data_IF_119462651942
#
_entry.id   IF_119462651942
#
_cell.length_a   1.000
_cell.length_b   1.000
_cell.length_c   1.000
_cell.angle_alpha   90.00
_cell.angle_beta   90.00
_cell.angle_gamma   90.00
#
_symmetry.space_group_name_H-M   'P 1'
#
loop_
_entity.id
_entity.type
_entity.pdbx_description
1 polymer ?
#
# COMPACT_ATOMS: atom_id res chain seq x y z
N UNK A 1 48.31 76.51 3.79
CA UNK A 1 46.79 76.27 3.42
C UNK A 1 46.90 74.65 3.14
N UNK A 2 46.48 73.82 3.63
CA UNK A 2 46.17 72.44 3.91
C UNK A 2 44.66 72.10 3.21
N UNK A 3 44.37 71.22 2.09
CA UNK A 3 43.19 70.82 1.92
C UNK A 3 43.09 69.13 2.27
N UNK A 4 42.26 68.69 3.47
CA UNK A 4 42.09 67.12 3.68
C UNK A 4 41.07 66.67 2.60
N UNK A 5 41.40 66.26 2.48
CA UNK A 5 40.33 65.18 1.21
C UNK A 5 39.86 64.12 1.92
N UNK A 6 38.34 64.21 2.73
CA UNK A 6 37.71 62.91 3.38
C UNK A 6 37.49 62.33 2.09
N UNK A 7 38.08 60.80 2.32
CA UNK A 7 37.63 59.75 1.30
C UNK A 7 36.57 59.50 2.09
N UNK A 8 35.35 59.53 1.82
CA UNK A 8 33.94 58.45 2.43
C UNK A 8 33.49 56.88 1.53
N UNK A 9 34.64 55.62 2.38
CA UNK A 9 34.20 55.10 1.60
C UNK A 9 32.82 54.19 2.11
N UNK A 10 32.12 53.87 0.89
CA UNK A 10 30.67 53.56 1.05
C UNK A 10 30.80 51.36 0.72
N UNK A 11 30.81 51.16 2.08
CA UNK A 11 30.53 49.49 1.86
C UNK A 11 29.12 49.19 1.32
N UNK A 12 28.99 48.85 0.60
CA UNK A 12 27.72 48.30 0.04
C UNK A 12 27.77 46.75 0.55
N UNK A 13 27.39 46.88 1.93
CA UNK A 13 26.75 45.41 2.12
C UNK A 13 25.87 44.54 1.03
N UNK A 14 26.62 43.66 0.46
CA UNK A 14 25.45 42.65 -0.87
C UNK A 14 25.34 41.64 0.87
N UNK A 15 23.92 41.82 0.18
CA UNK A 15 22.78 40.98 1.39
C UNK A 15 23.25 39.53 0.57
N UNK A 16 24.14 38.48 0.63
CA UNK A 16 23.83 37.45 -0.27
C UNK A 16 22.29 36.55 0.47
N UNK A 17 20.98 36.76 -0.44
CA UNK A 17 20.17 35.84 0.00
C UNK A 17 20.61 34.81 -0.54
N UNK A 18 21.14 34.06 0.31
CA UNK A 18 21.30 32.01 0.43
C UNK A 18 19.89 31.99 -0.38
N UNK A 19 19.28 31.35 -0.95
CA UNK A 19 17.86 30.83 -1.56
C UNK A 19 18.33 29.76 -0.96
N UNK A 20 17.76 29.18 0.77
CA UNK A 20 17.76 27.71 1.15
C UNK A 20 16.74 27.16 -0.14
N UNK A 21 17.73 26.42 -1.14
CA UNK A 21 16.79 25.59 -1.76
C UNK A 21 16.21 24.39 -0.80
N UNK A 22 14.83 24.44 -1.24
CA UNK A 22 14.56 23.24 0.17
C UNK A 22 14.80 21.76 -0.39
N UNK A 23 15.36 21.10 0.55
CA UNK A 23 15.88 19.82 -0.37
C UNK A 23 14.80 19.19 -0.75
N UNK A 24 14.83 18.24 -1.96
CA UNK A 24 14.80 17.63 -2.47
C UNK A 24 13.74 16.38 -1.65
N UNK A 25 12.32 16.44 -1.94
CA UNK A 25 11.69 15.39 -0.99
C UNK A 25 11.72 13.85 -1.80
N UNK A 26 12.45 13.23 -1.40
CA UNK A 26 12.88 12.10 -2.35
C UNK A 26 12.19 10.29 -1.65
N UNK A 27 10.84 10.26 -2.42
CA UNK A 27 9.31 9.92 -1.94
C UNK A 27 9.83 8.53 -2.74
N UNK A 28 8.74 7.58 -2.39
CA UNK A 28 8.95 6.33 -2.86
C UNK A 28 7.20 6.00 -3.17
N UNK A 29 7.02 4.91 -3.82
CA UNK A 29 5.29 4.52 -4.26
C UNK A 29 5.93 2.91 -4.10
N UNK A 30 4.54 2.53 -3.79
CA UNK A 30 4.72 0.90 -3.84
C UNK A 30 4.68 0.25 -4.91
N UNK A 31 5.40 -0.78 -4.75
CA UNK A 31 5.59 -1.60 -6.33
C UNK A 31 4.10 -2.82 -6.23
N UNK A 32 3.11 -2.28 -6.26
CA UNK A 32 1.98 -2.99 -6.20
C UNK A 32 0.55 -1.48 -6.84
N UNK A 33 0.19 -1.74 -8.24
CA UNK A 33 -0.26 -0.22 -8.11
C UNK A 33 -1.04 0.34 -7.83
N UNK A 34 -2.36 -0.73 -6.81
CA UNK A 34 -2.86 0.13 -6.24
C UNK A 34 -2.33 1.66 -5.01
N UNK A 35 -1.68 1.31 -4.88
CA UNK A 35 -0.39 2.77 -4.19
C UNK A 35 -0.08 3.87 -4.99
N UNK A 36 -0.20 3.58 -6.55
CA UNK A 36 0.71 5.24 -7.07
C UNK A 36 -0.81 6.15 -7.05
N UNK A 37 -1.74 5.99 -7.02
CA UNK A 37 -2.82 7.13 -7.21
C UNK A 37 -2.41 8.05 -6.07
N UNK A 38 -2.40 7.58 -4.83
CA UNK A 38 -1.88 7.63 -3.01
C UNK A 38 -0.48 8.85 -3.48
N UNK A 39 0.29 7.86 -3.59
CA UNK A 39 1.57 8.74 -3.78
C UNK A 39 1.82 9.92 -5.05
N UNK A 40 1.01 10.10 -6.04
CA UNK A 40 0.59 11.05 -6.98
C UNK A 40 0.04 12.24 -6.27
N UNK A 41 -1.04 12.14 -5.37
CA UNK A 41 -1.46 12.90 -4.68
C UNK A 41 -1.11 13.49 -3.60
N UNK A 42 -0.84 12.70 -2.97
CA UNK A 42 0.60 13.69 -1.58
C UNK A 42 1.76 14.24 -2.68
N UNK A 43 2.35 13.72 -3.54
CA UNK A 43 3.24 14.35 -4.39
C UNK A 43 2.96 15.79 -4.63
N UNK A 44 1.77 15.90 -5.43
CA UNK A 44 1.39 17.11 -5.90
C UNK A 44 0.65 18.13 -4.43
N UNK A 45 0.68 17.72 -3.49
CA UNK A 45 0.33 18.25 -2.40
C UNK A 45 1.45 18.91 -1.73
N UNK A 46 2.42 18.21 -1.80
CA UNK A 46 3.90 18.61 -1.29
C UNK A 46 4.36 19.73 -2.30
N UNK A 47 4.35 19.74 -3.56
CA UNK A 47 4.66 20.12 -4.47
C UNK A 47 3.94 22.03 -4.49
N UNK A 48 2.40 21.50 -4.46
CA UNK A 48 1.97 23.07 -3.93
C UNK A 48 2.04 23.60 -2.53
N UNK A 49 2.80 22.83 -1.66
CA UNK A 49 3.70 23.41 -0.50
C UNK A 49 4.79 24.48 -0.97
N UNK A 50 5.35 24.17 -2.03
CA UNK A 50 6.46 24.92 -2.70
C UNK A 50 7.45 24.03 -2.46
N UNK A 51 7.52 22.38 -2.10
CA UNK A 51 9.01 21.32 -2.43
C UNK A 51 8.89 20.86 -3.90
N UNK A 52 9.99 20.97 -4.31
CA UNK A 52 10.87 19.84 -4.96
C UNK A 52 10.17 18.39 -4.61
N UNK A 53 10.03 17.88 -5.45
CA UNK A 53 9.09 16.66 -5.12
C UNK A 53 9.92 15.61 -6.06
N UNK A 54 11.00 14.54 -5.68
CA UNK A 54 11.61 13.21 -6.57
C UNK A 54 10.23 12.82 -7.65
N UNK A 55 10.42 12.27 -8.83
CA UNK A 55 9.82 11.41 -9.27
C UNK A 55 9.15 10.05 -8.07
N UNK A 56 8.14 9.78 -7.38
CA UNK A 56 8.38 8.15 -6.57
C UNK A 56 8.64 7.06 -7.39
N UNK A 57 9.77 6.51 -7.31
CA UNK A 57 9.93 5.46 -7.53
C UNK A 57 9.76 4.22 -6.52
N UNK A 58 8.75 3.09 -7.83
CA UNK A 58 7.97 1.59 -7.01
C UNK A 58 9.04 0.95 -6.29
N UNK A 59 9.13 0.71 -5.42
CA UNK A 59 9.82 -0.82 -4.62
C UNK A 59 8.92 -1.14 -3.39
N UNK A 60 9.90 -2.07 -3.27
CA UNK A 60 9.11 -3.34 -2.12
C UNK A 60 9.32 -2.44 -0.42
N UNK A 61 8.57 -2.49 -0.02
CA UNK A 61 8.46 -2.13 1.95
C UNK A 61 9.82 -2.41 2.45
N UNK A 62 10.32 -3.86 2.31
CA UNK A 62 11.53 -4.34 2.18
C UNK A 62 12.98 -3.17 1.99
N UNK A 63 12.93 -2.85 0.96
CA UNK A 63 13.54 -1.76 0.82
C UNK A 63 13.29 -0.10 1.09
N UNK A 64 12.18 -0.26 1.05
CA UNK A 64 11.95 1.11 1.55
C UNK A 64 12.39 1.28 2.87
N UNK A 65 11.85 0.68 3.98
CA UNK A 65 12.26 0.82 5.53
C UNK A 65 13.49 0.75 5.57
N UNK A 66 14.57 0.19 4.89
CA UNK A 66 15.96 0.27 5.21
C UNK A 66 16.83 1.67 4.17
N UNK A 67 16.49 2.17 3.25
CA UNK A 67 16.92 3.10 2.81
C UNK A 67 16.26 4.52 3.47
N UNK A 68 15.41 4.48 3.70
CA UNK A 68 14.33 5.36 4.46
C UNK A 68 15.07 5.21 5.93
N UNK A 69 15.22 4.47 6.72
CA UNK A 69 15.88 4.55 7.69
C UNK A 69 17.47 4.70 7.88
N UNK A 70 18.16 4.87 6.53
CA UNK A 70 19.15 5.41 6.31
C UNK A 70 19.50 6.32 5.98
N UNK A 71 18.39 7.23 5.68
CA UNK A 71 18.40 8.77 5.45
C UNK A 71 18.60 9.00 3.84
N UNK A 72 17.83 7.32 3.13
CA UNK A 72 18.23 7.77 1.51
C UNK A 72 17.09 8.26 1.12
N UNK A 73 15.98 8.08 1.52
CA UNK A 73 14.69 7.98 1.12
C UNK A 73 14.17 8.73 2.33
N UNK A 74 13.03 9.63 2.21
CA UNK A 74 12.33 10.66 2.76
C UNK A 74 11.00 10.15 3.40
N UNK A 75 9.97 9.64 1.95
CA UNK A 75 8.35 9.44 2.45
C UNK A 75 7.92 8.45 1.70
N UNK A 76 7.09 7.44 2.14
CA UNK A 76 6.24 6.67 1.77
C UNK A 76 4.91 6.69 2.01
N UNK A 77 3.26 6.82 0.86
CA UNK A 77 2.58 7.07 1.51
C UNK A 77 1.32 5.88 1.55
N UNK A 78 2.24 4.97 1.55
CA UNK A 78 1.46 3.29 1.32
C UNK A 78 1.89 2.48 2.93
N UNK A 79 2.22 2.75 3.43
CA UNK A 79 2.25 1.84 4.75
C UNK A 79 1.48 1.04 5.50
N UNK A 80 1.21 -0.25 5.30
CA UNK A 80 -0.06 -1.40 6.13
C UNK A 80 0.20 -1.55 6.92
N UNK A 81 0.00 -0.85 8.52
CA UNK A 81 0.40 -0.78 9.80
C UNK A 81 -0.81 -1.27 10.28
N UNK A 82 -0.67 -2.43 11.28
CA UNK A 82 -0.05 -3.86 11.13
C UNK A 82 0.67 -4.55 10.56
N UNK A 83 0.75 -4.95 9.26
CA UNK A 83 1.51 -5.37 8.49
C UNK A 83 3.10 -5.13 8.52
N UNK A 84 3.48 -3.86 8.47
CA UNK A 84 4.54 -3.01 8.42
C UNK A 84 5.30 -2.95 9.49
N UNK A 85 4.34 -3.77 10.78
CA UNK A 85 5.28 -3.12 12.08
C UNK A 85 6.71 -3.56 12.22
N UNK A 86 6.66 -4.74 11.53
CA UNK A 86 7.99 -5.48 11.88
C UNK A 86 8.98 -4.37 10.95
N UNK A 87 8.92 -3.98 10.22
CA UNK A 87 9.62 -2.52 9.21
C UNK A 87 10.03 -1.33 10.49
N UNK A 88 9.07 -1.12 11.05
CA UNK A 88 9.27 -0.21 11.77
C UNK A 88 10.24 -0.41 13.30
N UNK A 89 9.64 -1.66 13.52
CA UNK A 89 10.84 -2.06 14.73
C UNK A 89 12.00 -2.43 14.12
N UNK A 90 12.44 -2.72 13.10
CA UNK A 90 13.79 -2.87 12.13
C UNK A 90 14.66 -1.73 11.84
N UNK A 91 13.53 -1.00 11.68
CA UNK A 91 14.28 0.56 11.37
C UNK A 91 14.45 1.30 13.02
N UNK A 92 14.97 0.81 13.78
CA UNK A 92 14.70 1.05 14.95
C UNK A 92 14.52 2.74 15.69
N UNK A 93 13.43 3.23 15.32
CA UNK A 93 13.20 4.77 15.39
C UNK A 93 13.88 5.24 14.43
N UNK A 94 14.42 5.24 13.47
CA UNK A 94 14.50 6.14 12.31
C UNK A 94 13.78 6.22 11.57
N UNK A 95 12.28 5.81 11.90
CA UNK A 95 11.43 5.61 10.85
C UNK A 95 10.18 5.40 11.45
N UNK A 96 9.10 6.99 11.72
CA UNK A 96 7.68 6.61 11.87
C UNK A 96 6.86 6.47 11.17
N UNK A 97 5.64 5.88 11.09
CA UNK A 97 4.12 6.31 10.65
C UNK A 97 3.19 7.82 11.12
N UNK A 98 3.33 8.65 10.30
CA UNK A 98 2.60 9.66 10.47
C UNK A 98 1.31 9.45 9.05
N UNK A 99 0.06 10.30 10.54
CA UNK A 99 -1.02 10.48 10.14
C UNK A 99 -1.88 9.13 9.77
N UNK A 100 -2.88 9.01 8.97
CA UNK A 100 -3.61 8.15 8.26
C UNK A 100 -3.83 8.32 6.61
N UNK A 101 -3.89 7.62 5.81
CA UNK A 101 -4.15 7.86 4.29
C UNK A 101 -5.48 7.44 4.69
N UNK A 102 -6.04 6.33 5.39
CA UNK A 102 -7.21 5.53 5.35
C UNK A 102 -7.25 4.80 6.41
N UNK A 103 -8.07 4.62 7.46
CA UNK A 103 -8.15 4.27 9.07
C UNK A 103 -8.90 3.04 8.71
N UNK A 104 -8.26 2.06 8.85
CA UNK A 104 -8.90 0.48 9.21
C UNK A 104 -9.28 -0.07 7.75
N UNK A 105 -8.88 0.49 6.78
CA UNK A 105 -9.66 0.56 4.99
C UNK A 105 -8.60 -0.96 4.34
N UNK A 106 -7.59 -1.21 5.18
CA UNK A 106 -6.70 -2.42 4.76
C UNK A 106 -7.10 -3.68 5.48
N UNK A 107 -7.80 -4.64 4.78
CA UNK A 107 -8.77 -6.10 4.95
C UNK A 107 -7.65 -6.74 4.21
N UNK A 108 -6.92 -7.87 4.40
CA UNK A 108 -5.92 -8.99 3.83
C UNK A 108 -6.69 -10.03 4.30
N UNK A 109 -6.66 -10.99 2.95
CA UNK A 109 -6.60 -12.51 3.74
C UNK A 109 -6.74 -13.25 2.25
N UNK A 110 -7.11 -14.72 2.43
CA UNK A 110 -7.29 -15.88 1.14
C UNK A 110 -8.66 -15.87 0.94
N UNK A 111 -8.95 -15.98 -0.36
CA UNK A 111 -10.34 -16.28 -0.99
C UNK A 111 -10.17 -17.41 -2.53
N UNK A 112 -11.22 -17.79 -2.22
CA UNK A 112 -11.47 -18.87 -2.91
C UNK A 112 -13.50 -18.62 -4.04
N UNK A 113 -13.00 -18.91 -5.21
CA UNK A 113 -14.17 -18.85 -5.87
C UNK A 113 -15.58 -19.62 -4.74
N UNK A 114 -16.83 -18.83 -5.08
CA UNK A 114 -17.68 -18.87 -4.18
C UNK A 114 -18.36 -20.60 -4.73
N UNK A 115 -18.24 -21.21 -6.42
CA UNK A 115 -18.87 -22.05 -6.09
C UNK A 115 -18.47 -23.48 -5.50
N UNK A 116 -16.59 -23.20 -5.81
CA UNK A 116 -16.19 -24.31 -5.24
C UNK A 116 -16.22 -24.21 -3.46
N UNK A 117 -16.47 -23.10 -2.55
CA UNK A 117 -16.50 -22.85 -1.38
C UNK A 117 -18.13 -23.73 -1.08
N UNK A 118 -18.94 -23.23 -1.82
CA UNK A 118 -20.62 -24.06 -1.78
C UNK A 118 -20.52 -25.35 -1.98
N UNK A 119 -20.23 -25.86 -3.05
CA UNK A 119 -20.10 -27.53 -3.47
C UNK A 119 -19.06 -27.82 -2.66
N UNK A 120 -18.00 -27.61 -1.96
CA UNK A 120 -17.31 -28.54 -1.11
C UNK A 120 -17.14 -28.14 0.57
N UNK A 121 -18.17 -27.37 1.00
CA UNK A 121 -18.33 -26.63 2.43
C UNK A 121 -17.17 -26.39 2.89
N UNK A 122 -15.86 -25.11 2.07
CA UNK A 122 -14.94 -24.86 2.37
C UNK A 122 -15.16 -23.68 2.97
N UNK A 123 -14.94 -23.57 4.20
CA UNK A 123 -15.00 -21.95 4.94
C UNK A 123 -14.57 -21.80 5.67
N UNK A 124 -12.89 -22.33 6.01
CA UNK A 124 -11.66 -22.07 6.09
C UNK A 124 -10.10 -22.42 5.65
N UNK A 125 -9.01 -22.33 5.39
CA UNK A 125 -8.08 -22.50 4.88
C UNK A 125 -7.52 -23.91 5.04
N UNK A 126 -7.95 -24.68 6.09
CA UNK A 126 -7.68 -25.69 6.64
C UNK A 126 -8.77 -26.66 5.83
N UNK A 127 -9.62 -26.49 5.13
CA UNK A 127 -10.56 -26.99 4.45
C UNK A 127 -9.57 -27.68 2.90
N UNK A 128 -8.90 -26.34 2.54
CA UNK A 128 -8.32 -26.92 1.43
C UNK A 128 -7.85 -28.36 1.32
N UNK A 129 -7.32 -28.79 2.43
CA UNK A 129 -6.70 -29.90 2.50
C UNK A 129 -7.17 -31.22 1.90
N UNK A 130 -8.71 -30.75 1.78
CA UNK A 130 -8.91 -32.09 1.39
C UNK A 130 -9.77 -31.96 0.28
N UNK A 131 -9.42 -31.03 -0.22
CA UNK A 131 -9.74 -30.50 -1.77
C UNK A 131 -8.65 -29.62 -2.49
N UNK A 132 -7.50 -30.01 -2.52
CA UNK A 132 -6.10 -29.45 -2.41
C UNK A 132 -6.19 -30.07 -4.33
N UNK A 133 -6.49 -31.10 -4.48
CA UNK A 133 -6.52 -31.33 -6.24
C UNK A 133 -7.37 -30.56 -6.98
N UNK A 134 -8.48 -29.96 -6.65
CA UNK A 134 -9.14 -29.30 -7.24
C UNK A 134 -8.67 -27.97 -7.62
N UNK A 135 -7.88 -27.00 -6.97
CA UNK A 135 -6.52 -26.04 -7.16
C UNK A 135 -6.19 -26.27 -7.72
N UNK A 136 -5.26 -27.28 -8.05
CA UNK A 136 -3.90 -28.10 -8.63
C UNK A 136 -3.99 -27.82 -9.74
N UNK A 137 -3.10 -26.76 -10.13
CA UNK A 137 -2.86 -26.32 -11.60
C UNK A 137 -1.74 -27.28 -12.37
N UNK A 138 -0.53 -27.67 -11.44
CA UNK A 138 0.60 -28.07 -11.96
C UNK A 138 0.82 -29.41 -11.97
N UNK A 139 -0.20 -30.25 -11.16
CA UNK A 139 -0.56 -31.74 -11.04
C UNK A 139 0.49 -32.40 -9.75
N UNK A 140 0.59 -31.37 -8.97
CA UNK A 140 1.55 -31.95 -7.81
C UNK A 140 0.86 -32.62 -6.32
N UNK A 141 -0.54 -32.13 -6.65
CA UNK A 141 -1.42 -32.87 -5.85
C UNK A 141 -1.75 -31.45 -4.86
N UNK A 142 -0.92 -30.28 -4.82
CA UNK A 142 -1.29 -29.33 -3.83
C UNK A 142 -1.97 -28.39 -4.70
N UNK A 143 -2.68 -27.93 -3.81
CA UNK A 143 -3.67 -26.54 -4.37
C UNK A 143 -2.51 -25.27 -4.54
N UNK A 144 -2.88 -24.79 -5.78
CA UNK A 144 -2.04 -23.81 -6.34
C UNK A 144 -2.52 -22.20 -5.68
N UNK A 145 -1.55 -21.34 -4.84
CA UNK A 145 -2.40 -20.12 -4.36
C UNK A 145 -1.55 -19.10 -4.44
N UNK A 146 -2.75 -18.04 -5.70
CA UNK A 146 -1.51 -16.64 -5.70
C UNK A 146 -1.01 -16.16 -4.59
N UNK A 147 0.26 -15.76 -4.27
CA UNK A 147 0.26 -15.48 -3.23
C UNK A 147 0.78 -14.05 -3.02
N UNK A 148 1.82 -13.19 -1.98
CA UNK A 148 1.94 -12.30 -1.48
C UNK A 148 3.42 -12.51 -2.38
N UNK A 149 3.97 -11.38 -2.69
CA UNK A 149 5.44 -11.30 -3.26
C UNK A 149 6.21 -11.49 -2.15
N UNK A 150 7.88 -11.93 -2.36
CA UNK A 150 8.67 -12.15 -1.62
C UNK A 150 8.99 -10.78 -0.94
N UNK A 151 9.18 -10.25 -0.46
CA UNK A 151 9.59 -8.86 0.63
C UNK A 151 8.26 -7.84 0.64
N UNK A 152 7.09 -8.29 0.29
CA UNK A 152 6.03 -7.45 0.68
C UNK A 152 5.98 -7.73 2.60
N UNK A 153 4.95 -7.04 3.28
CA UNK A 153 4.43 -7.38 4.69
C UNK A 153 3.60 -8.46 5.27
N UNK A 154 2.61 -8.67 3.90
CA UNK A 154 2.12 -9.96 4.10
C UNK A 154 2.90 -11.50 3.73
N UNK A 155 3.90 -11.45 3.19
CA UNK A 155 4.23 -12.29 2.52
C UNK A 155 5.48 -12.93 4.27
N UNK A 156 5.44 -12.27 4.83
CA UNK A 156 6.19 -12.55 6.30
C UNK A 156 4.82 -13.29 7.38
N UNK A 157 3.35 -12.71 6.83
CA UNK A 157 2.46 -12.81 7.76
C UNK A 157 1.85 -14.71 6.93
N UNK A 158 2.13 -14.61 5.47
CA UNK A 158 1.53 -16.03 4.97
C UNK A 158 2.74 -16.91 5.38
N UNK A 159 4.22 -16.32 5.49
CA UNK A 159 5.32 -17.31 5.91
C UNK A 159 5.04 -18.28 7.05
N UNK A 160 4.17 -17.31 8.36
CA UNK A 160 3.69 -18.15 9.21
C UNK A 160 2.68 -18.90 9.84
N UNK A 161 1.60 -18.37 9.18
CA UNK A 161 0.73 -19.26 8.91
C UNK A 161 0.79 -20.60 8.24
N UNK A 162 1.88 -20.77 7.61
CA UNK A 162 2.49 -21.39 6.28
C UNK A 162 3.37 -22.70 7.54
N UNK A 163 3.97 -21.81 8.30
CA UNK A 163 4.64 -22.73 9.72
C UNK A 163 4.20 -23.09 10.28
N UNK A 164 2.99 -22.39 11.09
CA UNK A 164 1.79 -22.71 12.58
C UNK A 164 0.97 -23.42 12.03
N UNK A 165 0.11 -23.63 10.79
CA UNK A 165 -1.03 -24.11 10.73
C UNK A 165 -0.76 -25.61 9.36
N UNK A 166 0.97 -25.71 9.50
CA UNK A 166 1.29 -26.91 8.37
C UNK A 166 0.41 -26.79 6.88
N UNK A 167 0.27 -25.17 6.38
CA UNK A 167 -0.19 -25.36 4.97
C UNK A 167 0.41 -25.96 3.94
N UNK A 168 1.62 -25.72 3.89
CA UNK A 168 2.85 -26.24 3.20
C UNK A 168 2.65 -28.25 2.58
N UNK A 169 1.91 -28.84 3.23
CA UNK A 169 1.23 -29.59 3.28
C UNK A 169 0.78 -29.59 2.30
N UNK A 170 -0.32 -29.24 1.99
CA UNK A 170 -1.22 -29.30 0.57
C UNK A 170 -1.15 -27.97 0.30
N UNK A 171 -1.15 -27.08 0.09
CA UNK A 171 -0.70 -25.79 -0.37
C UNK A 171 0.68 -25.21 -1.08
N UNK A 172 0.86 -24.64 -1.98
CA UNK A 172 1.89 -23.95 -2.65
C UNK A 172 1.72 -22.82 -2.76
N UNK A 173 2.60 -21.97 -2.25
CA UNK A 173 1.88 -20.42 -2.34
C UNK A 173 3.27 -20.07 -3.72
N UNK A 174 2.49 -19.26 -4.72
CA UNK A 174 2.73 -18.90 -5.87
C UNK A 174 2.95 -17.81 -5.78
N UNK A 175 4.40 -17.34 -5.41
CA UNK A 175 5.47 -15.77 -5.22
C UNK A 175 5.58 -15.16 -6.02
N UNK A 176 5.25 -14.78 -7.36
CA UNK A 176 5.67 -14.32 -8.48
C UNK A 176 5.29 -12.58 -8.66
N UNK A 177 4.98 -11.93 -9.64
CA UNK A 177 4.55 -10.82 -10.12
C UNK A 177 2.85 -10.87 -9.76
N UNK A 178 2.64 -10.38 -8.65
CA UNK A 178 1.04 -10.47 -8.37
C UNK A 178 0.29 -9.99 -9.29
N UNK A 179 0.71 -8.87 -10.08
CA UNK A 179 -1.01 -8.30 -11.24
C UNK A 179 -0.79 -9.45 -12.00
N UNK A 180 0.46 -10.13 -12.65
CA UNK A 180 0.32 -11.27 -13.41
C UNK A 180 -0.42 -12.52 -12.92
N UNK A 181 0.15 -13.10 -11.84
CA UNK A 181 -0.32 -13.99 -11.52
C UNK A 181 -2.24 -13.53 -10.91
N UNK A 182 -2.84 -12.80 -10.86
CA UNK A 182 -3.79 -12.45 -10.45
C UNK A 182 -4.86 -12.51 -11.55
N UNK A 183 -4.31 -12.23 -13.14
CA UNK A 183 -4.72 -12.10 -14.20
C UNK A 183 -5.33 -13.19 -14.73
N UNK A 184 -3.95 -14.17 -14.49
CA UNK A 184 -4.31 -15.55 -14.67
C UNK A 184 -4.97 -16.22 -14.01
N UNK A 185 -5.31 -16.18 -12.79
CA UNK A 185 -6.63 -16.49 -11.57
C UNK A 185 -7.96 -16.25 -12.05
N UNK A 186 -8.22 -14.83 -12.81
CA UNK A 186 -9.11 -14.42 -12.86
C UNK A 186 -9.61 -14.99 -14.55
N UNK A 187 -8.57 -14.92 -15.14
CA UNK A 187 -8.69 -16.32 -16.71
C UNK A 187 -9.75 -17.56 -16.62
N UNK A 188 -8.54 -18.31 -15.07
CA UNK A 188 -8.91 -19.76 -14.57
C UNK A 188 -10.33 -19.82 -13.80
N UNK A 189 -10.75 -18.27 -13.43
CA UNK A 189 -11.84 -18.47 -12.87
C UNK A 189 -13.00 -18.15 -13.87
N UNK A 190 -12.49 -17.31 -15.18
CA UNK A 190 -13.82 -17.09 -16.57
C UNK A 190 -13.95 -18.53 -16.72
N UNK A 191 -12.87 -19.53 -17.28
CA UNK A 191 -12.92 -20.58 -17.61
C UNK A 191 -13.52 -21.98 -16.67
N UNK A 192 -14.33 -21.12 -15.53
CA UNK A 192 -14.88 -22.38 -14.41
C UNK A 192 -14.47 -22.97 -13.60
N UNK A 193 -12.53 -22.75 -13.49
CA UNK A 193 -11.62 -23.76 -13.38
C UNK A 193 -12.11 -22.52 -11.46
N UNK A 194 -11.32 -23.87 -10.63
CA UNK A 194 -11.46 -23.34 -8.89
C UNK A 194 -10.27 -22.53 -8.96
N UNK A 195 -10.15 -21.34 -7.95
CA UNK A 195 -8.86 -20.31 -7.76
C UNK A 195 -9.12 -20.38 -6.49
N UNK A 196 -7.71 -20.04 -5.62
CA UNK A 196 -7.23 -19.93 -4.55
C UNK A 196 -6.14 -18.82 -4.58
N UNK A 197 -6.37 -17.70 -3.78
CA UNK A 197 -5.31 -16.74 -3.98
C UNK A 197 -5.47 -15.61 -2.33
N UNK A 198 -4.96 -14.87 -2.38
CA UNK A 198 -4.45 -13.77 -1.50
C UNK A 198 -4.71 -12.84 -2.10
N UNK A 199 -5.41 -12.09 -1.38
CA UNK A 199 -6.16 -10.14 -1.53
C UNK A 199 -6.32 -9.10 -0.57
N UNK A 200 -6.20 -8.10 -0.85
CA UNK A 200 -6.24 -7.17 -0.11
C UNK A 200 -7.77 -6.32 -0.76
N UNK A 201 -8.19 -5.45 0.42
CA UNK A 201 -9.14 -4.03 -0.02
C UNK A 201 -8.38 -3.15 0.95
N UNK A 202 -8.84 -1.70 -0.62
CA UNK A 202 -9.02 -1.52 -1.60
C UNK A 202 -8.14 -2.08 -2.50
N UNK A 203 -8.95 -3.20 -3.54
CA UNK A 203 -7.85 -3.69 -4.94
C UNK A 203 -9.11 -3.77 -5.72
N UNK A 204 -8.38 -3.47 -7.28
CA UNK A 204 -9.27 -3.93 -8.01
C UNK A 204 -9.31 -5.45 -8.59
N UNK A 205 -8.59 -6.45 -8.09
CA UNK A 205 -9.03 -7.85 -7.73
C UNK A 205 -10.52 -7.99 -7.19
N UNK A 206 -10.82 -7.41 -6.21
CA UNK A 206 -12.64 -7.45 -5.51
C UNK A 206 -13.43 -6.51 -6.56
N UNK A 207 -12.86 -6.33 -7.13
CA UNK A 207 -14.02 -4.86 -8.12
C UNK A 207 -13.98 -6.62 -9.64
N UNK A 208 -12.88 -6.88 -10.24
CA UNK A 208 -13.11 -7.38 -11.07
C UNK A 208 -14.00 -8.75 -11.02
N UNK A 209 -14.15 -9.73 -9.44
CA UNK A 209 -14.33 -10.76 -8.97
C UNK A 209 -15.13 -9.94 -7.94
N UNK A 210 -16.83 -10.75 -8.12
CA UNK A 210 -17.54 -9.84 -7.15
C UNK A 210 -17.75 -10.19 -5.72
N UNK A 211 -17.53 -9.63 -4.60
CA UNK A 211 -17.11 -10.50 -3.54
C UNK A 211 -18.97 -10.80 -2.62
N UNK A 212 -18.94 -12.75 -2.56
CA UNK A 212 -20.28 -12.84 -2.12
C UNK A 212 -21.20 -12.97 -3.33
N UNK A 213 -20.77 -13.12 -4.19
CA UNK A 213 -21.58 -13.61 -5.80
C UNK A 213 -19.96 -14.65 -6.65
N UNK A 214 -18.94 -14.45 -6.57
CA UNK A 214 -18.31 -14.74 -7.46
C UNK A 214 -16.99 -15.28 -6.84
N UNK A 215 -16.65 -14.68 -5.44
CA UNK A 215 -15.15 -15.01 -4.64
C UNK A 215 -16.14 -15.04 -3.05
N UNK A 216 -15.23 -15.30 -2.14
CA UNK A 216 -15.47 -15.21 -0.94
C UNK A 216 -14.40 -15.36 -0.17
N UNK A 217 -14.32 -14.85 0.71
CA UNK A 217 -13.36 -15.05 1.87
C UNK A 217 -12.97 -16.36 2.91
N UNK A 218 -12.39 -17.06 3.15
CA UNK A 218 -12.14 -18.18 3.56
C UNK A 218 -11.32 -17.74 5.30
N UNK A 219 -11.58 -18.23 6.28
CA UNK A 219 -10.87 -18.04 7.45
C UNK A 219 -9.69 -18.54 7.82
N UNK A 220 -9.16 -17.86 8.18
CA UNK A 220 -7.55 -19.02 8.59
C UNK A 220 -7.57 -18.65 9.96
N UNK A 221 -7.47 -19.83 11.06
CA UNK A 221 -7.67 -19.86 12.32
C UNK A 221 -6.10 -19.67 13.12
N UNK A 222 -5.85 -18.63 13.14
CA UNK A 222 -4.76 -18.43 13.04
C UNK A 222 -4.88 -17.50 14.52
N UNK A 223 -4.05 -18.18 15.85
CA UNK A 223 -4.25 -17.47 17.09
C UNK A 223 -3.94 -16.22 17.44
N UNK A 224 -2.76 -15.87 17.13
CA UNK A 224 -2.57 -14.30 16.58
C UNK A 224 -3.31 -13.23 16.13
N UNK A 225 -4.21 -13.55 15.53
CA UNK A 225 -5.25 -12.32 14.67
C UNK A 225 -6.65 -12.90 15.20
N UNK A 226 -7.57 -11.39 15.54
CA UNK A 226 -8.61 -11.68 15.98
C UNK A 226 -9.85 -11.51 14.48
N UNK A 227 -10.50 -12.18 14.94
CA UNK A 227 -11.89 -11.60 14.21
C UNK A 227 -12.25 -10.24 13.49
N UNK A 228 -12.31 -9.73 12.51
CA UNK A 228 -12.64 -8.23 12.02
C UNK A 228 -14.22 -8.46 11.43
N UNK A 229 -14.18 -7.11 10.85
CA UNK A 229 -15.60 -7.47 10.27
C UNK A 229 -14.92 -7.13 8.63
N UNK A 230 -15.74 -8.13 8.13
CA UNK A 230 -15.93 -8.09 6.90
C UNK A 230 -16.92 -7.97 5.76
N UNK A 231 -16.85 -7.01 4.84
CA UNK A 231 -17.92 -7.04 3.39
C UNK A 231 -18.84 -8.01 2.92
N UNK A 232 -19.70 -8.40 3.24
CA UNK A 232 -20.38 -9.61 2.20
C UNK A 232 -20.11 -11.00 3.10
N UNK A 233 -19.12 -11.03 4.17
CA UNK A 233 -18.76 -12.52 4.44
C UNK A 233 -20.49 -12.96 5.31
N UNK A 234 -20.61 -14.36 5.32
CA UNK A 234 -21.48 -14.87 6.05
C UNK A 234 -21.79 -14.91 7.37
N UNK A 235 -20.64 -14.72 8.08
CA UNK A 235 -20.80 -14.14 9.52
C UNK A 235 -20.16 -12.52 9.70
N UNK A 236 -20.79 -12.22 10.71
CA UNK A 236 -20.28 -10.58 11.38
C UNK A 236 -19.33 -10.54 10.96
N UNK A 237 -18.37 -11.33 11.87
CA UNK A 237 -16.91 -11.31 11.99
C UNK A 237 -15.85 -12.29 11.49
N UNK A 238 -15.17 -12.43 10.75
CA UNK A 238 -14.48 -13.96 10.29
C UNK A 238 -13.13 -13.52 10.77
N UNK A 239 -12.17 -14.49 11.40
CA UNK A 239 -10.68 -14.50 11.32
C UNK A 239 -9.95 -14.75 9.71
N UNK A 240 -9.51 -13.42 9.39
CA UNK A 240 -9.03 -13.94 8.42
C UNK A 240 -7.48 -13.84 8.03
N UNK A 241 -6.67 -14.87 9.24
CA UNK A 241 -5.33 -14.69 9.80
C UNK A 241 -3.94 -13.02 9.67
N UNK A 242 -5.29 -12.29 9.28
CA UNK A 242 -4.75 -10.48 8.90
C UNK A 242 -5.39 -9.87 9.93
N UNK A 243 -5.02 -8.73 10.46
CA UNK A 243 -5.68 -7.73 11.18
C UNK A 243 -6.05 -6.20 9.96
N UNK A 244 -7.26 -5.35 10.60
CA UNK A 244 -7.16 -4.63 9.71
C UNK A 244 -6.32 -3.70 9.91
N UNK A 245 -5.11 -3.19 8.88
CA UNK A 245 -4.43 -2.22 8.74
C UNK A 245 -4.98 -0.76 8.86
N UNK A 246 -4.31 0.13 9.56
CA UNK A 246 -4.26 1.38 8.84
C UNK A 246 -3.38 1.45 8.26
N UNK A 247 -3.60 2.62 6.73
CA UNK A 247 -2.45 2.94 5.46
C UNK A 247 -2.22 4.59 6.01
N UNK A 248 -0.86 4.69 6.38
CA UNK A 248 -0.33 5.53 6.53
C UNK A 248 0.87 6.19 6.45
N UNK A 249 0.98 7.07 5.79
CA UNK A 249 2.59 7.66 5.73
C UNK A 249 3.70 7.01 6.55
N UNK A 250 4.50 6.23 5.85
CA UNK A 250 5.93 6.47 7.05
C UNK A 250 7.30 7.14 6.15
N UNK A 251 7.62 7.93 7.54
CA UNK A 251 8.62 8.91 6.60
C UNK A 251 9.85 8.66 7.52
N UNK A 252 11.29 8.89 7.42
CA UNK A 252 12.48 9.75 7.86
C UNK A 252 12.20 9.97 9.28
N UNK A 253 12.32 10.04 10.27
CA UNK A 253 12.33 10.59 11.55
C UNK A 253 12.81 12.09 11.41
N UNK A 254 14.17 12.20 10.71
CA UNK A 254 14.97 13.62 10.75
C UNK A 254 14.44 14.18 10.26
N UNK A 255 14.12 13.94 8.90
CA UNK A 255 13.64 14.86 8.06
C UNK A 255 12.05 15.24 8.13
N UNK A 256 11.50 14.61 8.67
CA UNK A 256 9.78 14.80 9.93
C UNK A 256 10.66 16.62 10.94
N UNK A 257 11.63 16.28 11.18
CA UNK A 257 12.21 16.83 12.10
C UNK A 257 12.43 18.65 11.57
N UNK A 258 13.40 18.05 10.33
CA UNK A 258 13.74 19.33 9.49
C UNK A 258 12.25 19.45 8.15
N UNK A 259 11.32 19.10 8.50
CA UNK A 259 10.44 19.47 7.70
C UNK A 259 8.82 19.91 8.98
N UNK A 260 8.75 20.34 9.70
CA UNK A 260 7.43 20.36 10.59
C UNK A 260 6.29 20.53 9.57
N UNK A 261 6.13 21.21 8.63
CA UNK A 261 5.19 21.73 7.85
C UNK A 261 4.89 20.54 7.37
N UNK A 262 5.79 19.48 6.61
CA UNK A 262 5.24 18.85 5.61
C UNK A 262 4.45 17.51 6.65
N UNK A 263 5.16 17.23 8.17
CA UNK A 263 4.38 16.10 9.29
C UNK A 263 3.37 16.87 9.57
N UNK A 264 2.80 17.72 9.65
CA UNK A 264 1.74 18.85 9.86
C UNK A 264 0.56 18.41 8.85
N UNK A 265 0.78 17.93 7.38
CA UNK A 265 0.07 17.86 6.04
C UNK A 265 0.08 16.54 5.97
N UNK A 266 1.00 15.61 6.67
CA UNK A 266 0.65 14.59 6.84
C UNK A 266 -0.10 13.78 7.73
N UNK A 267 -0.01 14.39 8.66
CA UNK A 267 -1.43 14.13 9.74
C UNK A 267 -2.71 14.62 9.32
N UNK A 268 -2.96 15.61 8.64
CA UNK A 268 -4.29 15.87 8.14
C UNK A 268 -4.52 15.25 6.63
N UNK A 269 -3.70 15.04 5.85
CA UNK A 269 -4.23 14.00 4.22
C UNK A 269 -4.41 12.93 4.62
N UNK A 270 -5.91 12.63 4.06
CA UNK A 270 -6.38 11.68 3.84
C UNK A 270 -7.26 11.12 2.59
N UNK A 271 -7.27 10.13 2.00
CA UNK A 271 -7.98 10.04 0.75
C UNK A 271 -9.43 9.11 1.52
N UNK A 272 -10.45 9.69 1.17
CA UNK A 272 -11.49 8.33 1.39
C UNK A 272 -11.46 6.43 0.36
N UNK A 273 -11.88 5.94 1.31
CA UNK A 273 -11.91 4.37 0.81
C UNK A 273 -12.30 4.28 -0.28
N UNK A 274 -13.66 4.72 -0.79
CA UNK A 274 -14.20 4.81 -1.78
C UNK A 274 -13.60 5.42 -3.11
N UNK A 275 -12.73 6.60 -3.04
CA UNK A 275 -12.19 6.57 -4.04
C UNK A 275 -11.33 6.06 -4.51
N UNK A 276 -10.50 5.48 -3.51
CA UNK A 276 -9.22 4.67 -4.05
C UNK A 276 -9.69 3.57 -4.68
N UNK A 277 -10.98 2.70 -4.34
CA UNK A 277 -11.60 1.43 -4.98
C UNK A 277 -12.16 2.04 -6.36
N UNK A 278 -12.58 3.57 -6.39
CA UNK A 278 -13.09 3.78 -8.01
C UNK A 278 -11.63 4.10 -8.82
N UNK A 279 -10.87 4.08 -7.71
CA UNK A 279 -9.53 4.75 -8.78
C UNK A 279 -9.04 3.30 -9.16
N UNK A 280 -9.01 2.09 -8.48
CA UNK A 280 -8.36 0.70 -8.64
C UNK A 280 -9.39 0.18 -9.59
N UNK A 281 -10.77 0.33 -9.96
CA UNK A 281 -11.70 -0.02 -11.22
C UNK A 281 -10.81 0.26 -12.34
N UNK A 282 -10.46 2.05 -12.53
CA UNK A 282 -10.08 2.46 -13.70
C UNK A 282 -8.66 1.65 -14.08
N UNK A 283 -7.94 1.39 -13.12
CA UNK A 283 -6.29 1.16 -13.61
C UNK A 283 -7.09 -0.61 -13.76
N UNK A 284 -7.47 -1.03 -13.31
CA UNK A 284 -8.46 -2.57 -14.03
C UNK A 284 -8.54 -2.20 -14.99
N UNK A 285 -9.43 -1.52 -15.63
CA UNK A 285 -9.76 -0.67 -16.93
C UNK A 285 -8.64 -0.65 -17.93
N UNK A 286 -7.81 -0.88 -17.72
CA UNK A 286 -6.27 -0.39 -18.42
C UNK A 286 -5.63 1.43 -18.15
N UNK A 287 -6.29 2.25 -17.16
CA UNK A 287 -6.09 3.24 -16.90
C UNK A 287 -4.75 3.62 -16.12
N UNK A 288 -3.85 2.46 -16.01
CA UNK A 288 -2.59 2.48 -15.36
C UNK A 288 -1.18 3.24 -15.61
N UNK A 289 -1.62 3.71 -16.72
CA UNK A 289 0.34 4.15 -16.56
C UNK A 289 0.35 6.01 -15.84
N UNK A 290 1.60 6.56 -16.02
CA UNK A 290 1.80 7.55 -14.91
C UNK A 290 1.07 8.32 -14.94
N UNK A 291 1.12 8.69 -16.77
CA UNK A 291 0.29 9.55 -17.51
C UNK A 291 -1.58 9.74 -16.71
N UNK A 292 -2.02 8.42 -16.99
CA UNK A 292 -3.25 8.05 -16.16
C UNK A 292 -3.31 8.19 -14.87
N UNK A 293 -2.43 8.09 -13.89
CA UNK A 293 -2.60 7.88 -13.03
C UNK A 293 -2.64 9.95 -12.57
N UNK A 294 -1.71 10.48 -12.88
CA UNK A 294 -1.84 12.02 -12.74
C UNK A 294 -2.84 13.00 -13.36
N UNK A 295 -3.66 12.29 -14.14
CA UNK A 295 -4.96 13.05 -14.87
C UNK A 295 -5.87 12.45 -14.31
N UNK A 296 -5.88 11.36 -13.20
CA UNK A 296 -6.83 10.95 -12.31
C UNK A 296 -6.95 11.75 -11.05
N UNK A 297 -5.26 11.26 -10.40
CA UNK A 297 -4.76 12.49 -9.25
C UNK A 297 -5.50 13.98 -9.28
N UNK A 298 -5.07 14.52 -10.76
CA UNK A 298 -5.71 15.97 -10.96
C UNK A 298 -6.87 16.31 -10.80
N UNK A 299 -7.96 15.47 -11.17
CA UNK A 299 -9.34 15.05 -11.48
C UNK A 299 -10.00 14.87 -9.70
N UNK A 300 -9.47 13.75 -8.96
CA UNK A 300 -9.67 14.19 -7.93
C UNK A 300 -9.52 15.08 -7.02
N UNK A 301 -8.14 15.97 -7.67
CA UNK A 301 -7.96 17.25 -6.69
C UNK A 301 -9.01 18.17 -6.64
N UNK A 302 -9.34 18.15 -7.95
CA UNK A 302 -10.34 19.35 -8.63
C UNK A 302 -11.39 19.11 -8.34
N UNK A 303 -11.97 17.91 -8.05
CA UNK A 303 -13.50 17.54 -7.25
C UNK A 303 -13.05 17.72 -5.78
N UNK A 304 -12.16 17.83 -5.25
CA UNK A 304 -12.49 17.40 -3.57
C UNK A 304 -10.92 18.94 -3.05
N UNK A 305 -11.09 20.03 -4.15
CA UNK A 305 -10.17 20.73 -3.91
C UNK A 305 -10.11 21.70 -2.27
N UNK A 306 -11.47 21.98 -1.58
CA UNK A 306 -11.53 22.22 -0.68
C UNK A 306 -10.91 21.39 0.92
N UNK A 307 -10.84 20.02 0.75
CA UNK A 307 -10.50 19.21 1.42
C UNK A 307 -8.83 19.00 0.92
N UNK A 308 -8.31 19.49 0.07
CA UNK A 308 -7.04 19.15 -0.22
C UNK A 308 -5.96 20.78 -0.25
N UNK A 309 -7.13 21.30 0.03
CA UNK A 309 -6.55 22.40 0.49
C UNK A 309 -6.27 22.50 1.85
N UNK A 310 -7.08 22.39 2.57
CA UNK A 310 -7.39 22.07 4.05
C UNK A 310 -5.69 21.52 4.33
N UNK A 311 -5.29 19.95 3.78
CA UNK A 311 -4.38 19.73 4.64
C UNK A 311 -3.04 20.46 4.28
N UNK A 312 -2.55 21.39 3.53
CA UNK A 312 -1.57 22.14 2.71
C UNK A 312 -1.96 24.05 3.70
N UNK A 313 -2.41 23.90 4.38
CA UNK A 313 -2.71 24.96 5.62
C UNK A 313 -2.16 24.83 6.77
#
# INVERSE_FOLDING_TARGET
>A
MKYMKHLVSIIAALSISSAVYAAEVRMAKANWDTGYFQAEVYKQALEKMGYKVSEPKAMKPSVFYVAAAAGDLDLWVNGWFGTHDTYIKEAKGKVKAVGNVMSKGGLQGYLIDKKSADKYGIKTVMDIKKHAKQFDSNGDGKADMVACPPGWGCEKQITKHFAELGLGDFINPVQADYSASMADAIAKFKNGKSVLFYTWTPNWTVGALELGKDIVWIEVPYSETKAVKVPNATKSKINMGFGADDIRPAANVDFLKANPKIEKMLKKASIPLADVAAQNMKMNAGEKSERAIKKHANAWIKNNQSTFDSWIK
#
